data_IF_526170543709
#
_entry.id   IF_526170543709
#
_cell.length_a   1.000
_cell.length_b   1.000
_cell.length_c   1.000
_cell.angle_alpha   90.00
_cell.angle_beta   90.00
_cell.angle_gamma   90.00
#
_symmetry.space_group_name_H-M   'P 1'
#
loop_
_entity.id
_entity.type
_entity.pdbx_description
1 polymer ?
#
# COMPACT_ATOMS: atom_id res chain seq x y z
N UNK A 1 9.11 -17.74 -0.01
CA UNK A 1 9.14 -16.34 -0.06
C UNK A 1 8.36 -16.25 -1.62
N UNK A 2 7.14 -15.39 -1.71
CA UNK A 2 6.70 -14.68 -3.03
C UNK A 2 7.08 -13.29 -3.16
N UNK A 3 8.17 -13.17 -3.78
CA UNK A 3 8.55 -11.66 -4.19
C UNK A 3 9.11 -12.12 -5.68
N UNK A 4 8.79 -10.78 -6.51
CA UNK A 4 9.23 -10.59 -7.68
C UNK A 4 10.04 -9.98 -8.29
N UNK A 5 11.02 -9.54 -9.03
CA UNK A 5 12.74 -9.19 -9.22
C UNK A 5 11.88 -8.57 -10.88
N UNK A 6 12.10 -6.87 -10.73
CA UNK A 6 11.70 -5.93 -11.70
C UNK A 6 13.37 -5.77 -12.41
N UNK A 7 13.36 -6.19 -13.98
CA UNK A 7 14.26 -6.79 -14.80
C UNK A 7 14.33 -5.33 -15.59
N UNK A 8 15.66 -4.73 -15.36
CA UNK A 8 15.56 -3.80 -16.97
C UNK A 8 16.77 -3.44 -17.55
N UNK A 9 16.71 -3.33 -18.77
CA UNK A 9 17.80 -3.24 -19.75
C UNK A 9 18.42 -1.70 -20.30
N UNK A 10 19.51 -0.92 -19.62
CA UNK A 10 19.82 0.52 -19.84
C UNK A 10 18.87 0.73 -19.23
N UNK A 11 18.28 0.45 -18.56
CA UNK A 11 17.11 1.78 -17.75
C UNK A 11 15.84 1.55 -18.62
N UNK A 12 15.48 0.76 -19.63
CA UNK A 12 14.40 0.31 -19.70
C UNK A 12 13.62 -0.81 -19.20
N UNK A 13 12.39 -0.83 -18.78
CA UNK A 13 11.78 -1.90 -18.39
C UNK A 13 11.76 -3.26 -19.68
N UNK A 14 12.32 -4.55 -18.84
CA UNK A 14 12.15 -6.16 -19.82
C UNK A 14 11.43 -6.73 -19.59
N UNK A 15 11.31 -7.05 -18.27
CA UNK A 15 10.21 -8.70 -17.71
C UNK A 15 10.38 -8.24 -16.18
N UNK A 16 9.13 -8.71 -15.69
CA UNK A 16 8.87 -9.51 -13.74
C UNK A 16 9.53 -10.78 -14.03
N UNK A 17 10.04 -10.86 -13.04
CA UNK A 17 10.56 -12.48 -12.95
C UNK A 17 9.97 -13.00 -11.41
N UNK A 18 9.33 -13.74 -11.78
CA UNK A 18 8.94 -14.15 -10.44
C UNK A 18 10.47 -15.79 -10.01
N UNK A 19 10.07 -16.13 -8.55
CA UNK A 19 10.36 -17.35 -8.50
C UNK A 19 10.49 -18.01 -8.95
N UNK A 20 12.45 -18.30 -9.29
CA UNK A 20 13.04 -19.71 -10.03
C UNK A 20 13.87 -18.96 -11.23
N UNK A 21 14.76 -19.88 -11.86
CA UNK A 21 15.97 -20.04 -12.49
C UNK A 21 15.48 -18.74 -13.66
N UNK A 22 16.32 -17.77 -13.46
CA UNK A 22 16.51 -17.20 -14.71
C UNK A 22 17.70 -16.75 -14.79
N UNK A 23 17.80 -16.68 -16.50
CA UNK A 23 19.39 -16.51 -16.97
C UNK A 23 18.94 -14.58 -17.46
N UNK A 24 20.37 -14.24 -16.61
CA UNK A 24 20.76 -12.60 -17.37
C UNK A 24 21.53 -12.94 -18.05
N UNK A 25 21.85 -11.80 -18.86
CA UNK A 25 22.76 -11.47 -19.93
C UNK A 25 24.04 -10.42 -19.32
N UNK A 26 24.98 -11.54 -19.02
CA UNK A 26 26.31 -10.79 -18.58
C UNK A 26 26.58 -9.52 -19.39
N UNK A 27 27.88 -8.88 -18.16
CA UNK A 27 28.36 -7.88 -18.80
C UNK A 27 27.64 -6.68 -18.52
N UNK A 28 26.65 -6.70 -16.77
CA UNK A 28 25.71 -5.65 -17.11
C UNK A 28 24.93 -4.71 -17.80
N UNK A 29 24.53 -5.79 -18.42
CA UNK A 29 23.25 -5.06 -19.66
C UNK A 29 22.11 -5.10 -19.11
N UNK A 30 21.66 -6.29 -17.88
CA UNK A 30 20.46 -6.44 -17.18
C UNK A 30 20.81 -6.22 -15.97
N UNK A 31 20.35 -5.41 -15.22
CA UNK A 31 20.32 -5.19 -13.59
C UNK A 31 18.40 -5.01 -12.95
N UNK A 32 18.38 -5.31 -12.13
CA UNK A 32 17.44 -5.91 -10.94
C UNK A 32 17.37 -4.48 -10.70
N UNK A 33 16.14 -3.38 -11.20
CA UNK A 33 15.72 -2.43 -10.46
C UNK A 33 15.30 -2.22 -9.17
N UNK A 34 13.91 -3.18 -8.85
CA UNK A 34 13.61 -3.50 -7.55
C UNK A 34 13.10 -4.96 -7.47
N UNK A 35 13.30 -5.32 -5.88
CA UNK A 35 12.49 -6.34 -5.95
C UNK A 35 10.93 -6.37 -5.06
N UNK A 36 10.14 -6.89 -5.51
CA UNK A 36 8.82 -6.47 -4.78
C UNK A 36 7.98 -7.31 -4.10
N UNK A 37 7.57 -7.45 -2.94
CA UNK A 37 7.51 -8.47 -1.92
C UNK A 37 5.65 -8.29 -2.45
N UNK A 38 5.04 -9.19 -2.97
CA UNK A 38 3.79 -9.89 -2.88
C UNK A 38 2.75 -10.38 -1.91
N UNK A 39 3.40 -10.24 -0.82
CA UNK A 39 3.03 -10.47 0.59
C UNK A 39 2.09 -9.45 1.07
N UNK A 40 0.62 -10.05 1.69
CA UNK A 40 -0.14 -9.23 2.39
C UNK A 40 0.60 -8.40 3.51
N UNK A 41 0.76 -7.14 3.85
CA UNK A 41 1.29 -6.00 4.55
C UNK A 41 0.18 -5.79 5.24
N UNK A 42 0.48 -5.15 6.38
CA UNK A 42 -0.80 -4.66 7.63
C UNK A 42 0.25 -3.50 8.27
N UNK A 43 -0.69 -2.00 7.70
CA UNK A 43 -0.21 -1.03 8.72
C UNK A 43 -1.19 -0.99 9.58
N UNK A 44 -0.75 -0.19 10.73
CA UNK A 44 -1.59 0.05 11.75
C UNK A 44 -1.67 1.86 11.55
N UNK A 45 -3.15 2.39 11.32
CA UNK A 45 -3.16 3.71 11.68
C UNK A 45 -3.70 4.36 12.82
N UNK A 46 -3.37 5.19 13.22
CA UNK A 46 -3.74 6.40 14.25
C UNK A 46 -4.61 7.47 13.59
N UNK A 47 -5.70 7.27 13.97
CA UNK A 47 -6.63 8.83 13.24
C UNK A 47 -7.20 9.30 14.22
N UNK A 48 -6.84 10.62 14.22
CA UNK A 48 -7.54 11.39 15.64
C UNK A 48 -8.80 12.21 14.50
N UNK A 49 -9.92 12.41 15.05
CA UNK A 49 -11.06 12.80 14.45
C UNK A 49 -11.89 13.37 16.00
N UNK A 50 -12.57 14.61 15.19
CA UNK A 50 -13.95 14.67 15.74
C UNK A 50 -15.51 14.22 15.46
N UNK A 51 -16.09 13.93 16.60
CA UNK A 51 -17.51 13.40 16.39
C UNK A 51 -18.16 14.48 15.95
N UNK A 52 -19.94 14.39 16.04
CA UNK A 52 -20.78 15.64 15.77
C UNK A 52 -20.94 16.30 17.11
N UNK A 53 -21.01 15.39 18.25
CA UNK A 53 -21.21 16.11 19.86
C UNK A 53 -19.38 16.68 20.28
N UNK A 54 -18.34 17.39 19.27
CA UNK A 54 -17.47 17.58 19.75
C UNK A 54 -17.01 16.71 20.66
N UNK A 55 -16.73 15.74 20.59
CA UNK A 55 -15.72 14.61 21.33
C UNK A 55 -14.75 14.31 20.06
N UNK A 56 -13.51 14.09 20.83
CA UNK A 56 -12.76 14.35 20.60
C UNK A 56 -12.11 12.43 20.52
N UNK A 57 -12.00 11.89 19.04
CA UNK A 57 -11.52 10.21 19.14
C UNK A 57 -10.32 10.16 18.68
N UNK A 58 -9.82 8.96 19.26
CA UNK A 58 -8.58 8.43 18.29
C UNK A 58 -9.33 6.47 17.87
N UNK A 59 -8.84 6.88 16.56
CA UNK A 59 -9.47 5.48 15.90
C UNK A 59 -8.11 5.15 15.15
N UNK A 60 -8.19 3.92 15.66
CA UNK A 60 -7.10 2.65 15.08
C UNK A 60 -7.21 1.58 14.42
N UNK A 61 -6.95 1.99 13.36
CA UNK A 61 -7.45 1.15 11.63
C UNK A 61 -6.29 0.05 11.78
N UNK A 62 -6.50 -0.86 11.51
CA UNK A 62 -5.59 -1.71 11.43
C UNK A 62 -6.17 -2.16 9.57
N UNK A 63 -5.16 -2.01 8.83
CA UNK A 63 -5.02 -1.95 7.10
C UNK A 63 -4.26 -3.11 6.17
N UNK A 64 -4.98 -3.70 5.28
CA UNK A 64 -4.26 -4.67 5.19
C UNK A 64 -4.04 -4.14 3.67
N UNK A 65 -2.95 -4.66 2.72
CA UNK A 65 -2.68 -4.12 1.52
C UNK A 65 -1.87 -5.12 1.01
N UNK A 66 -1.56 -5.43 -0.53
CA UNK A 66 -0.54 -6.16 -1.17
C UNK A 66 -1.07 -5.67 -2.43
N UNK A 67 0.62 -5.80 -3.18
CA UNK A 67 0.15 -5.69 -4.40
C UNK A 67 -0.22 -6.50 -5.20
N UNK A 68 -0.92 -6.27 -6.52
CA UNK A 68 -1.52 -7.04 -7.74
C UNK A 68 -0.61 -7.43 -8.37
N UNK A 69 0.01 -9.03 -8.61
CA UNK A 69 1.01 -9.20 -9.58
C UNK A 69 0.86 -9.45 -10.50
N UNK A 70 -0.14 -8.72 -11.35
CA UNK A 70 -0.73 -8.56 -13.16
C UNK A 70 -0.23 -7.05 -12.99
N UNK A 71 0.12 -6.17 -11.81
CA UNK A 71 0.05 -4.90 -12.06
C UNK A 71 1.51 -4.63 -11.44
N UNK A 72 2.38 -5.21 -11.22
CA UNK A 72 3.99 -5.24 -10.07
C UNK A 72 4.73 -3.96 -11.05
N UNK A 73 4.71 -3.72 -12.23
CA UNK A 73 5.28 -2.84 -13.09
C UNK A 73 4.79 -1.26 -12.65
N UNK A 74 3.49 -1.29 -12.91
CA UNK A 74 2.82 -0.06 -12.17
C UNK A 74 2.80 0.17 -11.13
N UNK A 75 2.72 -0.66 -10.49
CA UNK A 75 2.95 -0.44 -9.00
C UNK A 75 4.52 0.11 -8.14
N UNK A 76 5.76 -0.26 -9.03
CA UNK A 76 7.17 0.49 -9.21
C UNK A 76 7.27 1.33 -9.83
N UNK A 77 6.79 1.78 -11.25
CA UNK A 77 7.26 3.16 -11.80
C UNK A 77 6.05 4.06 -11.55
N UNK A 78 4.69 3.95 -11.16
CA UNK A 78 3.48 5.10 -11.37
C UNK A 78 3.75 5.50 -9.50
N UNK A 79 3.61 4.08 -8.79
CA UNK A 79 3.23 4.41 -6.87
C UNK A 79 4.36 5.21 -6.27
N UNK A 80 4.57 6.34 -6.05
CA UNK A 80 5.56 7.02 -5.17
C UNK A 80 5.09 6.56 -4.04
N UNK A 81 5.82 6.05 -2.65
CA UNK A 81 5.37 5.81 -1.25
C UNK A 81 3.83 5.32 -0.97
N UNK A 82 3.13 4.21 -1.48
CA UNK A 82 1.73 3.58 -1.30
C UNK A 82 1.17 3.64 -0.38
N UNK A 83 2.15 3.66 1.24
CA UNK A 83 1.56 3.63 2.84
C UNK A 83 0.99 4.92 3.07
N UNK A 84 1.81 5.89 2.57
CA UNK A 84 1.77 6.83 3.27
C UNK A 84 0.21 7.97 2.36
N UNK A 85 -0.05 7.33 0.69
CA UNK A 85 -1.19 7.69 -0.22
C UNK A 85 -2.64 6.71 0.57
N UNK A 86 -1.80 5.47 0.95
CA UNK A 86 -3.25 4.87 1.80
C UNK A 86 -3.33 5.29 2.54
N UNK A 87 -3.01 6.24 3.91
CA UNK A 87 -2.78 6.72 5.08
C UNK A 87 -3.93 8.11 4.79
N UNK A 88 -3.48 9.16 3.98
CA UNK A 88 -4.24 10.32 3.31
C UNK A 88 -5.13 9.66 3.15
N UNK A 89 -5.67 9.03 1.85
CA UNK A 89 -7.01 8.24 1.74
C UNK A 89 -8.15 8.28 2.72
N UNK A 90 -7.48 7.39 3.79
CA UNK A 90 -7.99 6.67 5.30
C UNK A 90 -8.47 8.11 5.75
N UNK A 91 -7.39 8.68 6.47
CA UNK A 91 -7.73 10.23 6.81
C UNK A 91 -8.86 11.00 6.10
N UNK A 92 -9.06 11.32 5.19
CA UNK A 92 -9.95 12.17 4.84
C UNK A 92 -11.43 11.35 4.42
N UNK A 93 -11.60 9.94 4.30
CA UNK A 93 -12.67 9.60 4.26
C UNK A 93 -13.30 9.56 5.96
N UNK A 94 -12.21 9.37 6.98
CA UNK A 94 -12.72 9.56 8.32
C UNK A 94 -13.12 10.22 8.56
N UNK A 95 -12.44 11.84 8.10
CA UNK A 95 -12.45 13.10 8.29
C UNK A 95 -14.35 13.54 7.72
N UNK A 96 -14.20 12.90 6.51
CA UNK A 96 -15.66 13.19 5.79
C UNK A 96 -16.80 12.76 6.42
N UNK A 97 -16.47 11.67 7.34
CA UNK A 97 -17.61 10.70 7.47
C UNK A 97 -17.58 10.50 8.99
N UNK A 98 -16.95 10.95 9.93
CA UNK A 98 -16.59 10.48 11.57
C UNK A 98 -17.46 11.88 12.04
N UNK A 99 -17.28 12.84 11.88
CA UNK A 99 -18.07 13.82 11.75
C UNK A 99 -19.45 13.96 11.95
N UNK A 100 -20.48 13.28 11.51
CA UNK A 100 -21.81 13.67 10.52
C UNK A 100 -22.33 12.25 11.84
N UNK A 101 -21.76 11.53 12.77
CA UNK A 101 -22.00 10.82 13.45
C UNK A 101 -21.67 11.21 15.20
N UNK A 102 -22.76 10.74 15.98
CA UNK A 102 -22.36 11.11 17.71
C UNK A 102 -21.44 10.10 17.86
N UNK A 103 -21.08 10.16 19.18
CA UNK A 103 -19.72 9.02 19.55
C UNK A 103 -20.53 7.51 19.48
N UNK A 104 -21.55 7.74 20.69
CA UNK A 104 -22.40 6.37 20.29
C UNK A 104 -22.27 5.35 18.90
N UNK A 105 -22.82 6.25 18.47
CA UNK A 105 -23.59 5.26 16.93
C UNK A 105 -21.94 5.22 16.66
N UNK A 106 -20.78 5.81 16.39
CA UNK A 106 -19.69 5.76 16.19
C UNK A 106 -19.00 4.75 16.51
N UNK A 107 -19.06 4.17 17.87
CA UNK A 107 -18.99 3.16 18.75
C UNK A 107 -19.91 1.32 18.00
N UNK A 108 -21.31 2.00 17.94
CA UNK A 108 -22.39 0.71 17.54
C UNK A 108 -22.09 0.39 16.14
N UNK A 109 -21.22 0.96 14.95
CA UNK A 109 -20.77 0.58 13.73
C UNK A 109 -19.58 -0.05 13.52
N UNK A 110 -19.01 0.07 15.16
CA UNK A 110 -17.13 -0.64 14.90
C UNK A 110 -17.66 -2.37 15.45
N UNK A 111 -18.33 -2.52 15.91
CA UNK A 111 -18.59 -4.36 16.16
C UNK A 111 -19.63 -4.65 14.72
#
# INVERSE_FOLDING_TARGET
QQSVAIIERFGKYQKVANSGIHIRLPFGIDSIAARIQLRLLQSDIVVETKTKDNVFVMMNVATQYRVNEQSVTDAYYKLIRPESQIKSYIEDALRSSVPKLTLDELFEKKD
#
